data_IF_867698045696
#
_entry.id   IF_867698045696
#
_cell.length_a   1.000
_cell.length_b   1.000
_cell.length_c   1.000
_cell.angle_alpha   90.00
_cell.angle_beta   90.00
_cell.angle_gamma   90.00
#
_symmetry.space_group_name_H-M   'P 1'
#
loop_
_entity.id
_entity.type
_entity.pdbx_description
1 polymer ?
#
# COMPACT_ATOMS: atom_id res chain seq x y z
N UNK A 1 -27.61 -4.90 1.83
CA UNK A 1 -28.46 -3.93 1.07
C UNK A 1 -27.87 -2.65 0.87
N UNK A 2 -27.19 -1.80 1.88
CA UNK A 2 -26.04 -0.96 1.87
C UNK A 2 -24.76 -1.33 1.07
N UNK A 3 -24.32 -2.19 1.10
CA UNK A 3 -22.95 -2.95 0.97
C UNK A 3 -23.17 -2.90 -0.84
N UNK A 4 -24.41 -3.30 -1.44
CA UNK A 4 -24.46 -3.72 -2.70
C UNK A 4 -24.62 -2.70 -3.33
N UNK A 5 -25.98 -1.49 -3.00
CA UNK A 5 -25.73 -0.31 -3.44
C UNK A 5 -24.51 0.62 -3.42
N UNK A 6 -23.40 0.05 -2.39
CA UNK A 6 -22.08 1.20 -2.63
C UNK A 6 -21.31 0.49 -3.54
N UNK A 7 -21.18 -0.89 -3.48
CA UNK A 7 -20.36 -1.58 -4.15
C UNK A 7 -20.78 -1.55 -6.16
N UNK A 8 -22.59 -1.37 -6.17
CA UNK A 8 -22.61 -0.70 -7.56
C UNK A 8 -22.90 0.75 -8.35
N UNK A 9 -22.65 1.61 -7.00
CA UNK A 9 -22.08 3.03 -7.28
C UNK A 9 -20.15 3.30 -7.51
N UNK A 10 -19.51 2.40 -7.01
CA UNK A 10 -18.52 2.26 -7.09
C UNK A 10 -18.05 1.76 -8.78
N UNK A 11 -18.99 0.49 -8.73
CA UNK A 11 -18.61 0.17 -10.56
C UNK A 11 -19.05 1.02 -11.69
N UNK A 12 -20.09 1.62 -11.22
CA UNK A 12 -20.69 3.10 -12.62
C UNK A 12 -19.39 4.16 -12.35
N UNK A 13 -19.23 4.38 -10.97
CA UNK A 13 -18.18 5.87 -11.17
C UNK A 13 -16.76 4.97 -11.59
N UNK A 14 -16.53 3.68 -11.68
CA UNK A 14 -15.30 3.37 -12.01
C UNK A 14 -15.00 3.38 -14.07
N UNK A 15 -16.13 2.72 -14.36
CA UNK A 15 -16.54 2.65 -15.60
C UNK A 15 -16.61 4.05 -16.51
N UNK A 16 -17.41 4.72 -15.99
CA UNK A 16 -17.38 6.16 -16.46
C UNK A 16 -15.98 7.11 -16.16
N UNK A 17 -15.07 6.88 -15.32
CA UNK A 17 -13.96 7.69 -15.12
C UNK A 17 -13.08 6.74 -16.12
N UNK A 18 -12.91 5.29 -16.31
CA UNK A 18 -11.85 4.61 -17.31
C UNK A 18 -12.26 5.19 -18.96
N UNK A 19 -13.53 5.68 -19.41
CA UNK A 19 -13.77 6.46 -20.24
C UNK A 19 -13.80 7.52 -20.50
N UNK A 20 -13.46 8.59 -19.96
CA UNK A 20 -13.15 9.72 -19.65
C UNK A 20 -11.54 9.22 -20.15
N UNK A 21 -11.09 8.96 -19.11
CA UNK A 21 -9.42 8.63 -19.10
C UNK A 21 -9.09 8.42 -20.92
N UNK A 22 -9.97 7.38 -21.44
CA UNK A 22 -9.67 7.10 -22.58
C UNK A 22 -9.87 7.72 -23.96
N UNK A 23 -10.68 8.74 -23.50
CA UNK A 23 -11.13 9.82 -24.42
C UNK A 23 -9.84 11.33 -24.23
N UNK A 24 -9.48 11.53 -22.96
CA UNK A 24 -8.57 12.46 -22.95
C UNK A 24 -7.39 11.88 -23.63
N UNK A 25 -6.83 10.57 -23.35
CA UNK A 25 -5.70 9.85 -24.42
C UNK A 25 -6.21 10.23 -25.74
N UNK A 26 -7.01 10.14 -26.06
CA UNK A 26 -7.38 9.65 -27.77
C UNK A 26 -7.29 11.53 -28.24
N UNK A 27 -7.66 11.95 -27.03
CA UNK A 27 -7.81 14.28 -27.63
C UNK A 27 -6.02 14.56 -27.54
N UNK A 28 -5.48 13.68 -26.71
CA UNK A 28 -4.05 13.72 -26.62
C UNK A 28 -3.27 13.58 -27.99
N UNK A 29 -3.58 12.76 -27.94
CA UNK A 29 -3.01 12.01 -29.25
C UNK A 29 -4.03 12.67 -31.25
N UNK A 30 -4.95 12.64 -30.18
CA UNK A 30 -5.43 14.23 -31.49
C UNK A 30 -4.55 15.20 -32.15
N UNK A 31 -4.12 15.85 -30.79
CA UNK A 31 -3.15 17.24 -30.76
C UNK A 31 -1.70 17.17 -30.87
N UNK A 32 -1.41 16.16 -30.73
CA UNK A 32 0.02 15.20 -31.31
C UNK A 32 -0.02 15.23 -32.87
N UNK A 33 -0.79 14.91 -33.20
CA UNK A 33 -1.13 14.72 -34.51
C UNK A 33 -1.18 16.36 -35.58
N UNK A 34 -2.34 17.15 -34.86
CA UNK A 34 -2.13 18.68 -35.11
C UNK A 34 -0.87 19.48 -35.19
N UNK A 35 -0.28 19.37 -34.16
CA UNK A 35 0.98 19.89 -33.82
C UNK A 35 2.54 19.63 -34.81
N UNK A 36 2.04 18.38 -35.28
CA UNK A 36 3.14 17.62 -36.29
C UNK A 36 2.48 18.30 -37.45
N UNK A 37 1.62 18.16 -37.98
CA UNK A 37 0.55 18.89 -39.09
C UNK A 37 1.27 20.44 -39.11
N UNK A 38 1.99 21.40 -38.30
CA UNK A 38 2.00 22.55 -38.08
C UNK A 38 0.57 23.46 -38.64
N UNK A 39 -0.30 22.51 -37.71
CA UNK A 39 -2.24 23.12 -37.61
C UNK A 39 -2.28 23.79 -36.22
N UNK A 40 -1.73 23.59 -35.40
CA UNK A 40 -1.49 23.88 -34.08
C UNK A 40 -0.90 25.29 -33.98
N UNK A 41 -1.08 26.18 -32.87
CA UNK A 41 -0.57 27.32 -32.56
C UNK A 41 1.23 27.45 -32.16
N UNK A 42 1.61 27.99 -32.59
CA UNK A 42 3.20 28.03 -31.86
C UNK A 42 3.18 28.00 -30.11
N UNK A 43 3.97 27.50 -30.05
CA UNK A 43 4.00 26.94 -28.46
C UNK A 43 3.00 25.94 -27.92
N UNK A 44 2.22 25.53 -28.70
CA UNK A 44 1.38 24.44 -28.43
C UNK A 44 2.13 23.19 -27.95
N UNK A 45 1.82 22.27 -26.67
CA UNK A 45 2.77 21.23 -26.40
C UNK A 45 1.29 20.25 -25.94
N UNK A 46 1.78 19.31 -26.18
CA UNK A 46 0.76 17.79 -25.87
C UNK A 46 0.88 17.18 -24.41
N UNK A 47 -0.50 17.74 -24.09
CA UNK A 47 -0.11 16.82 -22.06
C UNK A 47 0.13 15.62 -22.59
N UNK A 48 0.60 15.15 -21.43
CA UNK A 48 0.69 13.34 -20.91
C UNK A 48 0.01 12.57 -20.76
N UNK A 49 -0.31 11.97 -21.82
CA UNK A 49 -0.92 10.46 -21.57
C UNK A 49 -1.58 9.98 -20.37
N UNK A 50 -2.49 9.12 -19.63
CA UNK A 50 -2.76 8.74 -18.45
C UNK A 50 -2.98 7.49 -18.97
N UNK A 51 -1.92 6.70 -17.94
CA UNK A 51 -1.62 5.19 -17.90
C UNK A 51 -2.74 4.33 -17.66
N UNK A 52 -3.40 3.52 -19.25
CA UNK A 52 -4.93 2.68 -18.85
C UNK A 52 -4.67 1.82 -18.15
N UNK A 53 -3.18 1.54 -17.39
CA UNK A 53 -2.99 0.75 -16.17
C UNK A 53 -2.01 0.97 -14.91
N UNK A 54 -2.99 0.97 -14.02
CA UNK A 54 -2.94 1.47 -12.29
C UNK A 54 -3.64 2.75 -12.18
N UNK A 55 -5.13 3.24 -13.20
CA UNK A 55 -5.85 4.18 -12.75
C UNK A 55 -6.35 4.18 -11.72
N UNK A 56 -6.57 2.85 -11.21
CA UNK A 56 -7.21 2.66 -9.99
C UNK A 56 -5.95 2.52 -8.57
N UNK A 57 -4.58 2.73 -8.80
CA UNK A 57 -3.27 2.22 -8.16
C UNK A 57 -2.59 3.94 -7.79
N UNK A 58 -3.37 4.57 -7.67
CA UNK A 58 -2.85 6.31 -7.97
C UNK A 58 -1.66 6.70 -6.83
N UNK A 59 -0.40 6.59 -7.39
CA UNK A 59 0.69 7.45 -6.49
C UNK A 59 0.13 8.70 -6.23
N UNK A 60 0.84 9.13 -5.36
CA UNK A 60 0.96 10.93 -5.13
C UNK A 60 1.78 11.12 -6.45
N UNK A 61 2.89 11.21 -7.27
CA UNK A 61 3.64 11.73 -8.33
C UNK A 61 2.90 10.99 -9.44
N UNK A 62 2.09 10.16 -9.60
CA UNK A 62 1.18 10.19 -11.19
C UNK A 62 1.60 11.64 -12.32
N UNK A 63 1.32 10.60 -12.92
CA UNK A 63 1.48 12.08 -14.40
C UNK A 63 -0.13 12.75 -13.99
N UNK A 64 -1.42 11.83 -13.70
CA UNK A 64 -2.36 12.25 -13.39
C UNK A 64 -2.83 13.73 -12.65
N UNK A 65 -1.66 13.99 -11.50
CA UNK A 65 -1.23 15.50 -11.15
C UNK A 65 -0.78 16.49 -11.51
N UNK A 66 -0.16 16.06 -12.66
CA UNK A 66 0.20 17.28 -13.39
C UNK A 66 -0.55 18.02 -13.95
N UNK A 67 -0.27 19.20 -13.95
CA UNK A 67 -1.24 20.19 -14.41
C UNK A 67 -0.43 20.91 -15.68
N UNK A 68 -0.11 19.97 -16.95
CA UNK A 68 0.72 20.38 -17.60
C UNK A 68 0.05 21.09 -18.65
N UNK A 69 0.03 22.58 -19.50
CA UNK A 69 -0.27 23.42 -20.14
C UNK A 69 -1.84 23.81 -20.17
N UNK A 70 -2.46 23.57 -18.95
CA UNK A 70 -3.80 24.27 -18.80
C UNK A 70 -3.85 25.44 -18.11
N UNK A 71 -2.80 26.04 -17.74
CA UNK A 71 -2.72 27.59 -17.47
C UNK A 71 -3.38 28.35 -18.74
N UNK A 72 -4.78 28.71 -18.56
CA UNK A 72 -5.34 29.92 -19.34
C UNK A 72 -4.85 31.27 -19.40
N UNK A 73 -3.40 31.37 -18.75
CA UNK A 73 -3.62 33.12 -18.66
C UNK A 73 -1.90 33.63 -19.10
N UNK A 74 -2.34 34.39 -19.86
CA UNK A 74 -1.05 35.32 -20.39
C UNK A 74 -0.29 35.70 -19.19
N UNK A 75 -0.28 35.10 -18.01
CA UNK A 75 0.68 36.23 -16.82
C UNK A 75 2.31 35.26 -16.76
N UNK A 76 2.28 34.38 -17.02
CA UNK A 76 4.22 34.10 -17.77
C UNK A 76 4.40 33.92 -19.18
N UNK A 77 4.89 34.96 -19.53
CA UNK A 77 5.76 34.81 -21.27
C UNK A 77 7.09 34.23 -21.19
N UNK A 78 7.02 33.55 -20.06
CA UNK A 78 8.41 32.27 -19.91
C UNK A 78 7.86 30.99 -20.31
N UNK A 79 9.12 30.38 -20.77
CA UNK A 79 9.22 28.89 -20.47
C UNK A 79 9.10 28.46 -19.14
N UNK A 80 7.77 27.57 -19.31
CA UNK A 80 7.61 26.53 -17.72
C UNK A 80 9.07 26.06 -17.00
N UNK A 81 8.98 26.19 -15.51
CA UNK A 81 10.04 26.10 -14.45
C UNK A 81 10.59 24.56 -14.78
N UNK A 82 11.99 24.79 -14.77
CA UNK A 82 12.84 23.21 -14.92
C UNK A 82 12.03 21.75 -14.35
N UNK A 83 11.48 22.07 -12.96
CA UNK A 83 11.11 21.38 -12.38
C UNK A 83 9.66 21.01 -13.05
N UNK A 84 9.09 21.39 -13.51
CA UNK A 84 7.63 21.01 -14.49
C UNK A 84 8.02 20.49 -16.13
N UNK A 85 8.97 21.24 -16.38
CA UNK A 85 9.34 20.72 -17.79
C UNK A 85 10.68 20.04 -18.13
N UNK A 86 11.36 19.61 -17.30
CA UNK A 86 12.72 19.07 -17.62
C UNK A 86 12.77 17.63 -16.64
N UNK A 87 12.68 16.67 -17.62
CA UNK A 87 12.74 15.01 -16.88
C UNK A 87 14.19 14.99 -16.28
N UNK A 88 15.08 15.32 -16.30
CA UNK A 88 16.17 15.26 -15.87
C UNK A 88 16.36 15.92 -14.13
N UNK A 89 15.64 17.10 -13.93
CA UNK A 89 15.75 18.18 -13.06
C UNK A 89 14.29 17.40 -11.91
N UNK A 90 13.56 16.51 -12.64
CA UNK A 90 12.65 16.04 -11.88
C UNK A 90 13.04 14.50 -11.33
N UNK A 91 13.64 14.02 -12.55
CA UNK A 91 14.51 12.76 -11.71
C UNK A 91 15.11 12.95 -10.56
N UNK A 92 16.08 14.08 -10.38
CA UNK A 92 16.95 15.03 -9.83
C UNK A 92 15.92 14.56 -8.29
N UNK A 93 15.70 15.63 -8.20
CA UNK A 93 14.10 15.76 -7.23
C UNK A 93 14.05 14.99 -6.53
N UNK A 94 13.11 13.79 -7.35
CA UNK A 94 12.74 12.52 -7.23
C UNK A 94 13.66 11.72 -5.98
N UNK A 95 14.81 11.74 -6.88
CA UNK A 95 16.46 10.71 -6.14
C UNK A 95 16.71 11.19 -4.90
N UNK A 96 16.69 12.87 -4.76
CA UNK A 96 17.31 13.48 -3.67
C UNK A 96 15.84 13.14 -2.55
N UNK A 97 15.00 13.61 -2.89
CA UNK A 97 13.51 13.44 -1.76
C UNK A 97 13.89 11.73 -1.37
N UNK A 98 14.02 10.66 -2.00
CA UNK A 98 13.73 9.20 -2.33
C UNK A 98 15.57 9.18 -0.80
N UNK A 99 16.60 9.87 -1.16
CA UNK A 99 17.63 9.47 -0.02
C UNK A 99 17.27 10.22 1.41
N UNK A 100 16.54 11.44 1.02
CA UNK A 100 16.27 12.25 2.30
C UNK A 100 15.29 11.10 3.31
N UNK A 101 14.24 10.47 2.40
CA UNK A 101 12.95 9.50 3.14
C UNK A 101 14.21 8.03 3.58
N UNK A 102 15.35 7.92 2.70
CA UNK A 102 15.52 6.27 2.85
C UNK A 102 16.90 7.11 4.69
N UNK A 103 17.23 8.18 4.47
CA UNK A 103 18.14 8.28 5.78
C UNK A 103 17.03 8.59 7.18
N UNK A 104 15.55 9.29 6.53
CA UNK A 104 14.74 9.36 7.81
C UNK A 104 14.35 8.28 8.50
N UNK A 105 13.70 7.36 7.58
CA UNK A 105 13.44 5.51 7.68
C UNK A 105 14.69 4.65 8.64
N UNK A 106 15.86 4.90 8.51
CA UNK A 106 17.44 4.19 8.69
C UNK A 106 16.73 5.10 10.38
N UNK A 107 16.66 6.12 10.38
CA UNK A 107 16.65 6.78 11.68
C UNK A 107 15.46 6.13 12.06
N UNK A 108 14.36 6.22 11.84
CA UNK A 108 13.11 5.29 12.34
C UNK A 108 13.60 3.97 13.01
N UNK A 109 13.76 3.03 12.00
CA UNK A 109 14.29 1.70 12.40
C UNK A 109 15.15 1.60 13.41
N UNK A 110 16.19 2.67 13.83
CA UNK A 110 16.98 2.47 14.46
C UNK A 110 16.01 3.12 15.74
N UNK A 111 15.81 3.71 15.90
CA UNK A 111 14.90 4.45 17.29
C UNK A 111 13.86 3.35 17.51
N UNK A 112 12.91 2.71 16.45
CA UNK A 112 12.04 1.70 17.11
C UNK A 112 13.02 0.29 17.58
N UNK A 113 14.26 -0.36 16.39
CA UNK A 113 15.00 -1.21 17.34
C UNK A 113 15.59 -1.06 18.74
N UNK A 114 15.80 0.13 19.35
CA UNK A 114 16.14 0.44 19.95
C UNK A 114 15.06 0.54 21.42
N UNK A 115 14.34 0.91 21.09
CA UNK A 115 12.94 1.25 21.57
C UNK A 115 12.83 -0.80 22.67
N UNK A 116 12.89 -1.42 20.84
CA UNK A 116 12.72 -2.66 21.28
C UNK A 116 13.50 -3.75 22.27
N UNK A 117 14.77 -2.95 22.32
CA UNK A 117 16.30 -3.73 22.54
C UNK A 117 15.88 -2.99 24.17
N UNK A 118 15.64 -1.92 24.65
CA UNK A 118 15.30 -1.66 26.10
C UNK A 118 14.56 -2.23 27.00
N UNK A 119 12.91 -2.13 25.69
CA UNK A 119 11.72 -3.08 26.67
C UNK A 119 12.15 -4.07 26.64
N UNK A 120 12.54 -5.24 25.83
CA UNK A 120 12.78 -6.37 26.00
C UNK A 120 14.11 -7.03 27.49
N UNK A 121 15.08 -6.37 27.27
CA UNK A 121 15.46 -6.36 28.31
C UNK A 121 15.56 -5.72 29.41
N UNK A 122 14.56 -4.88 29.86
CA UNK A 122 14.01 -4.42 31.19
C UNK A 122 12.82 -6.06 31.41
N UNK A 123 12.17 -6.01 30.25
CA UNK A 123 11.15 -7.00 31.06
C UNK A 123 11.55 -8.58 31.03
N UNK A 124 12.78 -8.95 30.75
CA UNK A 124 13.70 -9.83 30.60
C UNK A 124 14.29 -10.22 32.07
N UNK A 125 14.47 -9.22 32.79
CA UNK A 125 15.31 -8.88 33.63
C UNK A 125 14.55 -8.82 34.74
N UNK A 126 12.89 -8.36 34.65
CA UNK A 126 12.28 -8.42 35.61
C UNK A 126 11.22 -9.28 35.78
N UNK A 127 11.18 -10.23 34.40
CA UNK A 127 10.45 -11.43 34.85
C UNK A 127 11.39 -12.59 35.42
N UNK A 128 12.61 -12.35 35.49
CA UNK A 128 13.95 -13.42 36.20
C UNK A 128 13.73 -13.12 37.63
N UNK A 129 13.65 -12.00 37.84
CA UNK A 129 13.79 -11.07 39.04
C UNK A 129 12.61 -11.20 39.84
N UNK A 130 11.46 -11.16 39.51
CA UNK A 130 9.84 -11.84 39.77
C UNK A 130 9.69 -13.53 40.47
N UNK A 131 10.39 -14.10 39.36
CA UNK A 131 10.49 -15.65 39.40
C UNK A 131 11.44 -15.72 40.58
N UNK A 132 12.49 -15.00 41.03
CA UNK A 132 13.48 -15.60 41.95
C UNK A 132 12.72 -15.39 43.23
N UNK A 133 11.65 -14.11 43.73
CA UNK A 133 11.48 -13.80 44.39
C UNK A 133 9.98 -14.08 44.74
N UNK A 134 8.99 -14.94 43.94
CA UNK A 134 7.74 -15.61 44.35
C UNK A 134 8.10 -16.81 45.09
N UNK A 135 6.89 -16.26 45.98
CA UNK A 135 7.27 -17.65 47.08
C UNK A 135 5.84 -18.80 46.74
N UNK A 136 4.75 -18.20 45.81
CA UNK A 136 3.80 -19.20 45.44
C UNK A 136 4.35 -19.52 44.12
N UNK A 137 3.89 -21.36 44.21
CA UNK A 137 4.54 -22.08 43.28
C UNK A 137 3.14 -21.84 41.80
N UNK A 138 2.50 -21.29 42.10
CA UNK A 138 1.45 -21.13 40.92
C UNK A 138 1.58 -19.92 40.12
N UNK A 139 2.15 -19.12 40.84
CA UNK A 139 2.60 -17.81 40.49
C UNK A 139 3.83 -17.72 39.40
N UNK A 140 4.96 -19.07 40.44
CA UNK A 140 6.51 -19.21 39.75
C UNK A 140 5.92 -20.31 38.44
N UNK A 141 5.15 -20.60 38.07
CA UNK A 141 4.57 -21.38 36.70
C UNK A 141 3.91 -20.53 36.15
N UNK A 142 3.04 -19.47 35.93
CA UNK A 142 2.84 -18.52 35.02
C UNK A 142 3.98 -17.72 34.72
N UNK A 143 4.88 -16.91 35.64
CA UNK A 143 5.70 -16.07 35.36
C UNK A 143 6.61 -17.00 34.26
N UNK A 144 7.04 -18.29 34.56
CA UNK A 144 7.89 -19.15 33.41
C UNK A 144 7.26 -19.61 32.24
N UNK A 145 5.91 -19.44 32.29
CA UNK A 145 5.38 -19.40 30.81
C UNK A 145 5.41 -18.11 30.31
N UNK A 146 5.36 -17.33 31.22
CA UNK A 146 5.70 -15.40 30.30
C UNK A 146 6.89 -15.76 29.74
N UNK A 147 8.08 -16.38 30.49
CA UNK A 147 9.38 -16.32 30.18
C UNK A 147 9.42 -16.80 28.50
N UNK A 148 8.85 -18.21 29.02
CA UNK A 148 9.19 -18.69 27.38
C UNK A 148 8.13 -17.83 26.19
N UNK A 149 7.68 -17.21 26.87
CA UNK A 149 6.83 -16.65 25.73
C UNK A 149 7.82 -15.27 25.28
N UNK A 150 8.56 -15.11 26.11
CA UNK A 150 9.35 -13.77 25.87
C UNK A 150 10.82 -14.46 25.11
N UNK A 151 10.96 -15.73 25.24
CA UNK A 151 12.17 -16.55 24.57
C UNK A 151 11.86 -16.84 23.25
N UNK A 152 10.17 -16.99 22.86
CA UNK A 152 9.60 -17.15 21.89
C UNK A 152 9.87 -16.35 20.64
N UNK A 153 9.22 -15.18 21.56
CA UNK A 153 9.10 -13.57 20.74
C UNK A 153 10.88 -13.04 20.72
N UNK A 154 12.05 -13.34 21.23
CA UNK A 154 13.05 -12.70 21.11
C UNK A 154 13.44 -13.74 19.89
N UNK A 155 13.83 -15.18 19.83
CA UNK A 155 13.63 -16.01 18.63
C UNK A 155 13.37 -15.62 17.53
N UNK A 156 11.98 -15.30 17.18
CA UNK A 156 11.54 -14.12 16.19
C UNK A 156 11.88 -13.03 15.77
N UNK A 157 12.32 -12.48 16.17
CA UNK A 157 12.50 -10.93 16.53
C UNK A 157 14.30 -11.25 15.68
N UNK A 158 14.97 -11.86 16.45
CA UNK A 158 16.27 -11.65 15.63
C UNK A 158 16.28 -12.26 14.61
N UNK A 159 15.49 -12.84 13.88
CA UNK A 159 15.48 -13.20 12.54
C UNK A 159 15.20 -11.68 11.49
N UNK A 160 14.43 -10.62 11.76
CA UNK A 160 13.89 -10.02 11.38
C UNK A 160 14.45 -8.60 11.49
N UNK A 161 15.17 -8.24 12.84
CA UNK A 161 16.08 -7.33 13.21
C UNK A 161 17.33 -6.90 12.48
N UNK A 162 16.95 -6.09 11.76
CA UNK A 162 18.57 -5.41 10.73
C UNK A 162 19.85 -6.07 11.33
N UNK A 163 20.73 -5.94 10.47
CA UNK A 163 22.22 -6.17 11.15
C UNK A 163 23.08 -4.76 11.30
N UNK A 164 22.70 -4.34 12.31
CA UNK A 164 23.08 -2.56 12.63
C UNK A 164 24.78 -2.92 12.88
N UNK A 165 25.61 -3.98 12.76
CA UNK A 165 26.90 -3.90 12.50
C UNK A 165 27.47 -3.59 14.32
N UNK A 166 28.94 -3.88 14.59
CA UNK A 166 29.59 -4.25 15.72
C UNK A 166 29.51 -2.81 16.47
N UNK A 167 29.30 -1.51 16.19
CA UNK A 167 29.09 -0.10 16.74
C UNK A 167 27.91 -0.16 17.12
N UNK A 168 27.28 -0.10 16.60
CA UNK A 168 25.61 -0.04 17.28
C UNK A 168 25.15 -1.12 17.89
N UNK A 169 25.52 -2.31 17.21
CA UNK A 169 25.31 -2.75 18.51
C UNK A 169 26.14 -2.82 19.91
N UNK A 170 26.98 -2.19 20.08
CA UNK A 170 27.87 -2.27 21.34
C UNK A 170 27.72 -1.03 22.25
N UNK A 171 26.73 0.12 21.20
CA UNK A 171 25.74 0.87 22.13
C UNK A 171 24.69 0.17 23.09
N UNK A 172 23.97 -0.41 22.75
CA UNK A 172 22.67 -1.43 23.21
C UNK A 172 23.08 -1.69 24.39
N UNK A 173 21.95 -1.89 25.50
CA UNK A 173 22.44 -2.93 26.66
C UNK A 173 22.51 -4.33 26.48
N UNK A 174 22.40 -5.26 27.31
CA UNK A 174 22.65 -6.85 27.45
C UNK A 174 21.39 -7.30 27.26
N UNK A 175 20.83 -7.56 26.00
CA UNK A 175 19.95 -8.26 25.45
C UNK A 175 19.87 -9.40 25.60
N UNK A 176 18.04 -9.98 26.55
CA UNK A 176 18.37 -11.26 26.53
C UNK A 176 18.26 -12.36 26.74
N UNK A 177 17.98 -14.01 26.38
CA UNK A 177 17.82 -15.19 26.86
C UNK A 177 19.60 -15.47 26.62
N UNK A 178 19.94 -16.51 27.28
CA UNK A 178 21.22 -17.02 26.91
C UNK A 178 20.94 -17.81 25.45
N UNK A 179 22.13 -17.38 24.41
CA UNK A 179 22.10 -18.50 23.06
C UNK A 179 22.13 -19.14 23.38
N UNK A 180 22.07 -20.16 24.31
CA UNK A 180 21.49 -21.86 24.38
C UNK A 180 20.18 -22.08 24.60
N UNK A 181 19.18 -21.05 25.26
CA UNK A 181 17.65 -20.80 25.28
C UNK A 181 17.00 -20.28 23.78
N UNK A 182 17.83 -19.59 23.03
CA UNK A 182 17.17 -19.33 21.58
C UNK A 182 17.33 -20.25 20.65
N UNK A 183 18.73 -20.99 21.00
CA UNK A 183 18.66 -22.43 19.95
C UNK A 183 17.65 -23.71 20.24
N UNK A 184 17.87 -23.64 21.41
CA UNK A 184 16.83 -24.91 21.76
C UNK A 184 15.05 -24.64 21.19
N UNK A 185 14.84 -22.96 21.79
CA UNK A 185 13.31 -22.68 21.25
C UNK A 185 13.79 -23.02 19.64
N UNK A 186 14.61 -22.35 19.01
CA UNK A 186 14.50 -22.78 17.28
C UNK A 186 14.46 -24.06 17.26
N UNK A 187 14.83 -24.86 17.99
CA UNK A 187 15.08 -26.34 16.96
C UNK A 187 13.72 -27.09 17.50
N UNK A 188 13.29 -26.49 18.70
CA UNK A 188 11.58 -27.12 19.30
C UNK A 188 10.41 -26.61 18.23
N UNK A 189 10.36 -25.27 17.52
CA UNK A 189 9.78 -24.67 16.81
C UNK A 189 9.68 -25.45 15.82
N UNK A 190 11.11 -25.77 15.04
CA UNK A 190 11.49 -26.51 13.55
C UNK A 190 10.82 -27.86 13.74
N UNK A 191 11.40 -28.63 14.83
CA UNK A 191 10.69 -29.89 15.12
C UNK A 191 8.96 -30.49 15.00
N UNK A 192 8.57 -29.19 15.79
CA UNK A 192 6.89 -28.85 15.59
C UNK A 192 6.53 -28.42 14.37
N UNK A 193 7.44 -27.77 13.64
CA UNK A 193 6.79 -27.96 12.38
C UNK A 193 6.52 -28.82 11.25
N UNK A 194 7.51 -29.90 11.37
CA UNK A 194 8.10 -31.55 11.20
C UNK A 194 7.29 -31.74 11.59
N UNK A 195 6.19 -32.23 12.53
CA UNK A 195 5.51 -32.85 13.45
C UNK A 195 3.99 -33.12 12.55
N UNK A 196 3.73 -32.08 11.80
CA UNK A 196 2.91 -31.94 10.97
C UNK A 196 2.70 -32.23 9.48
N UNK A 197 3.84 -32.65 9.50
CA UNK A 197 3.91 -33.44 7.56
C UNK A 197 3.58 -34.82 7.98
N UNK A 198 2.65 -35.31 8.45
CA UNK A 198 2.22 -36.60 8.36
C UNK A 198 1.31 -37.07 7.84
N UNK A 199 0.78 -37.08 5.96
CA UNK A 199 0.19 -38.00 5.44
C UNK A 199 -0.87 -38.60 5.59
N UNK A 200 -2.48 -37.57 5.61
CA UNK A 200 -3.18 -38.41 4.83
C UNK A 200 -3.36 -38.41 3.53
N UNK A 201 -3.13 -39.38 2.54
CA UNK A 201 -3.66 -39.46 1.04
C UNK A 201 -4.72 -40.23 1.25
N UNK A 202 -5.91 -39.32 0.27
CA UNK A 202 -6.96 -39.72 0.02
C UNK A 202 -7.54 -38.55 -1.53
N UNK A 203 -8.34 -38.78 -2.17
CA UNK A 203 -7.59 -39.28 -3.61
C UNK A 203 -7.95 -38.56 -5.02
N UNK A 204 -6.88 -39.52 -5.97
CA UNK A 204 -7.29 -38.28 -6.75
C UNK A 204 -8.57 -38.49 -7.63
N UNK A 205 -9.94 -38.11 -8.16
CA UNK A 205 -10.96 -38.33 -9.10
C UNK A 205 -10.35 -36.93 -9.74
N UNK A 206 -10.67 -37.49 -11.55
CA UNK A 206 -10.23 -36.94 -12.76
C UNK A 206 -12.04 -35.92 -12.58
N UNK A 207 -12.04 -34.82 -13.73
CA UNK A 207 -12.29 -34.17 -15.18
C UNK A 207 -14.43 -34.14 -14.77
N UNK A 208 -14.47 -33.23 -14.78
CA UNK A 208 -15.43 -32.78 -16.06
C UNK A 208 -15.48 -31.02 -16.31
N UNK A 209 -15.18 -30.87 -18.14
CA UNK A 209 -14.87 -29.83 -18.15
C UNK A 209 -16.85 -29.16 -18.81
N UNK A 210 -17.21 -28.32 -18.61
CA UNK A 210 -18.71 -27.87 -18.99
C UNK A 210 -18.62 -26.58 -19.49
N UNK A 211 -18.72 -26.13 -20.69
CA UNK A 211 -18.67 -24.92 -21.76
C UNK A 211 -20.11 -24.86 -21.39
N UNK A 212 -20.30 -23.33 -20.91
CA UNK A 212 -21.92 -22.78 -20.89
C UNK A 212 -21.85 -21.22 -21.48
N UNK A 213 -22.11 -21.27 -22.92
CA UNK A 213 -22.68 -20.01 -24.00
C UNK A 213 -23.57 -19.51 -22.82
N UNK A 214 -23.95 -18.39 -23.23
CA UNK A 214 -25.07 -17.93 -22.97
C UNK A 214 -25.17 -16.24 -23.31
N UNK A 215 -25.44 -16.27 -24.73
CA UNK A 215 -25.86 -15.07 -25.42
C UNK A 215 -27.32 -13.74 -24.56
N UNK A 216 -27.00 -13.45 -24.26
CA UNK A 216 -28.33 -12.46 -24.26
C UNK A 216 -28.02 -10.96 -24.33
N UNK A 217 -29.16 -10.94 -25.43
CA UNK A 217 -29.39 -9.83 -26.32
C UNK A 217 -30.35 -9.23 -25.06
N UNK A 218 -30.21 -7.69 -24.34
CA UNK A 218 -31.03 -7.24 -24.05
C UNK A 218 -30.62 -5.50 -24.22
N UNK A 219 -31.38 -4.97 -24.81
CA UNK A 219 -31.46 -3.42 -24.67
C UNK A 219 -30.70 -2.87 -24.40
N UNK A 220 -30.05 -1.69 -25.34
CA UNK A 220 -29.74 -0.43 -25.39
C UNK A 220 -30.82 0.26 -24.57
N UNK A 221 -30.91 0.06 -23.14
CA UNK A 221 -31.57 1.51 -22.66
C UNK A 221 -30.90 2.97 -22.32
N UNK A 222 -30.99 4.12 -23.32
CA UNK A 222 -30.13 5.05 -23.39
C UNK A 222 -29.85 5.50 -22.19
N UNK A 223 -28.79 5.27 -21.96
CA UNK A 223 -27.94 5.63 -20.11
C UNK A 223 -27.97 7.37 -20.03
N UNK A 224 -28.45 8.08 -21.16
CA UNK A 224 -28.65 9.56 -20.77
C UNK A 224 -29.75 9.81 -20.28
N UNK A 225 -30.90 9.09 -20.63
CA UNK A 225 -32.53 8.99 -19.89
C UNK A 225 -32.03 8.41 -17.92
N UNK A 226 -31.55 7.94 -17.99
CA UNK A 226 -31.51 7.60 -16.25
C UNK A 226 -30.48 8.75 -15.60
N UNK A 227 -29.43 9.30 -15.82
CA UNK A 227 -28.67 10.20 -15.73
C UNK A 227 -29.70 11.58 -15.15
N UNK A 228 -30.38 11.74 -16.41
CA UNK A 228 -31.56 12.83 -16.74
C UNK A 228 -32.71 12.72 -15.61
N UNK A 229 -32.50 11.19 -15.09
CA UNK A 229 -33.94 11.56 -13.63
C UNK A 229 -32.73 11.05 -12.35
N UNK A 230 -31.46 11.06 -12.15
CA UNK A 230 -31.01 10.96 -11.10
C UNK A 230 -30.69 12.49 -10.61
N UNK A 231 -30.64 13.42 -11.80
CA UNK A 231 -30.47 14.77 -11.49
C UNK A 231 -32.09 15.82 -11.60
N UNK A 232 -32.96 14.89 -11.81
CA UNK A 232 -34.49 15.55 -11.80
C UNK A 232 -34.85 15.29 -10.12
N UNK A 233 -34.41 13.97 -9.41
CA UNK A 233 -34.53 13.34 -8.44
C UNK A 233 -33.39 14.13 -7.10
N UNK A 234 -32.55 14.83 -7.20
CA UNK A 234 -31.42 15.82 -6.68
C UNK A 234 -32.53 16.82 -6.56
N UNK A 235 -32.59 17.57 -7.35
CA UNK A 235 -33.38 18.81 -7.83
C UNK A 235 -35.07 18.88 -6.79
N UNK A 236 -35.57 17.72 -6.82
CA UNK A 236 -36.94 17.25 -6.24
C UNK A 236 -36.62 17.47 -4.59
N UNK A 237 -35.55 17.40 -4.51
CA UNK A 237 -34.95 17.16 -2.79
C UNK A 237 -34.87 18.68 -2.12
N UNK A 238 -34.26 19.63 -3.25
CA UNK A 238 -33.93 20.62 -2.95
C UNK A 238 -34.83 21.60 -2.58
N UNK A 239 -36.14 21.22 -3.48
CA UNK A 239 -37.49 21.89 -2.94
C UNK A 239 -38.06 21.76 -2.28
N UNK A 240 -38.17 20.81 -1.51
CA UNK A 240 -38.98 20.40 -0.37
C UNK A 240 -38.23 21.31 1.29
N UNK A 241 -37.41 21.43 1.20
CA UNK A 241 -36.46 21.97 2.45
C UNK A 241 -36.29 23.59 2.49
N UNK A 242 -37.25 24.66 1.51
CA UNK A 242 -37.35 25.94 1.51
C UNK A 242 -38.84 26.48 1.57
N UNK A 243 -39.23 26.22 2.71
CA UNK A 243 -40.34 26.97 3.57
C UNK A 243 -40.58 26.35 5.13
#
# INVERSE_FOLDING_TARGET
KLHAHTESAVKRRELTITKIAAEYNKLCGQLAKLIKDGKAPAGSTVPLPIPPKGLWQLEVDDVIFLDVGLDDVDDNEGEPPPWLCNEQVQVGIKGMLQLDRCDEEDMRLWRETMALWVWFGEEWQLSREVIERAESAVDKYHLQLHQDKLVHLCATWDKHLPDFGPKKKALLPAWGPSQRLLSQCRTEAHVAARGEDRHYGVDNDEDEEDEYDEGSSGEEEDFETLDAMERADIYRHDEQDNY
#
